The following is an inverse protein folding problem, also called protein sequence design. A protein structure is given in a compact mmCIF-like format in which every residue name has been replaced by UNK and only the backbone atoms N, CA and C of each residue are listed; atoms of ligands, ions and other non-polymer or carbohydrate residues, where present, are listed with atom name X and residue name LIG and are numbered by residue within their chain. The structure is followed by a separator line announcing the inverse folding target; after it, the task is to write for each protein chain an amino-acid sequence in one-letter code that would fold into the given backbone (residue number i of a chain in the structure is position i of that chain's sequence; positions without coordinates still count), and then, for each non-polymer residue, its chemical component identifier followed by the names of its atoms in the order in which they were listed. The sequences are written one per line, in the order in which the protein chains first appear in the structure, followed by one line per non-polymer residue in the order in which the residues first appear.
data_IF_407560152862
#
_entry.id   IF_407560152862
#
_cell.length_a   1.000
_cell.length_b   1.000
_cell.length_c   1.000
_cell.angle_alpha   90.00
_cell.angle_beta   90.00
_cell.angle_gamma   90.00
#
_symmetry.space_group_name_H-M   'P 1'
#
loop_
_entity.id
_entity.type
_entity.pdbx_description
1 polymer ?
#
# COMPACT_ATOMS: atom_id res chain seq x y z
N UNK A 1 -16.59 -4.09 9.79
CA UNK A 1 -15.74 -5.55 9.64
C UNK A 1 -13.99 -5.72 10.00
N UNK A 2 -13.14 -5.61 9.04
CA UNK A 2 -12.09 -5.62 9.17
C UNK A 2 -11.26 -4.69 9.89
N UNK A 3 -11.34 -3.29 9.80
CA UNK A 3 -11.06 -2.49 10.46
C UNK A 3 -11.13 -2.83 12.05
N UNK A 4 -12.22 -3.54 11.91
CA UNK A 4 -11.99 -3.61 13.98
C UNK A 4 -11.56 -4.79 14.72
N UNK A 5 -11.20 -5.69 13.40
CA UNK A 5 -10.83 -7.07 13.58
C UNK A 5 -9.37 -6.98 13.75
N UNK A 6 -8.44 -6.45 12.71
CA UNK A 6 -7.45 -6.32 12.46
C UNK A 6 -6.29 -5.76 13.74
N UNK A 7 -6.77 -5.22 13.87
CA UNK A 7 -5.85 -4.07 15.23
C UNK A 7 -5.73 -5.66 16.25
N UNK A 8 -6.70 -6.48 16.80
CA UNK A 8 -6.32 -7.26 17.41
C UNK A 8 -5.41 -8.25 17.21
N UNK A 9 -5.49 -9.11 16.25
CA UNK A 9 -4.52 -9.38 14.88
C UNK A 9 -2.75 -9.21 14.78
N UNK A 10 -2.85 -7.80 14.92
CA UNK A 10 -1.39 -7.34 14.69
C UNK A 10 -0.96 -6.81 15.81
N UNK A 11 -1.31 -7.05 16.72
CA UNK A 11 -1.09 -5.95 18.57
C UNK A 11 0.26 -6.79 18.67
N UNK A 12 0.02 -8.78 18.55
CA UNK A 12 1.85 -9.47 19.17
C UNK A 12 2.52 -8.77 17.93
N UNK A 13 2.44 -8.80 16.98
CA UNK A 13 3.64 -8.05 15.46
C UNK A 13 4.91 -7.44 16.03
N UNK A 14 6.07 -8.20 16.18
CA UNK A 14 7.13 -7.47 16.52
C UNK A 14 7.35 -6.10 15.32
N UNK A 15 8.19 -5.23 15.54
CA UNK A 15 8.56 -4.19 14.93
C UNK A 15 9.59 -4.85 13.45
N UNK A 16 9.54 -3.68 12.21
CA UNK A 16 9.70 -4.55 11.07
C UNK A 16 8.90 -5.47 10.47
N UNK A 17 7.86 -6.32 10.81
CA UNK A 17 7.09 -7.21 10.49
C UNK A 17 6.30 -6.35 9.00
N UNK A 18 6.61 -7.19 8.10
CA UNK A 18 5.72 -6.92 6.84
C UNK A 18 4.50 -7.12 7.43
N UNK A 19 3.32 -6.21 6.98
CA UNK A 19 1.90 -6.97 7.07
C UNK A 19 1.25 -6.98 5.32
N UNK A 20 0.93 -7.96 5.29
CA UNK A 20 0.71 -7.66 3.51
C UNK A 20 -1.05 -8.46 3.70
N UNK A 21 -2.17 -6.88 3.41
CA UNK A 21 -3.55 -7.14 3.27
C UNK A 21 -3.92 -7.53 2.18
N UNK A 22 -4.66 -8.63 1.96
CA UNK A 22 -5.12 -8.69 0.29
C UNK A 22 -6.18 -8.53 0.72
N UNK A 23 -6.98 -7.96 -0.43
CA UNK A 23 -8.66 -7.51 -0.09
C UNK A 23 -9.53 -7.25 -1.09
N UNK A 24 -10.59 -7.75 -1.24
CA UNK A 24 -11.25 -6.76 -2.67
C UNK A 24 -11.57 -5.59 -2.75
N UNK A 25 -11.71 -4.87 -1.56
CA UNK A 25 -12.02 -2.91 -1.51
C UNK A 25 -10.92 -2.48 -0.55
N UNK A 26 -10.52 -1.39 -1.24
CA UNK A 26 -9.78 -0.42 0.04
C UNK A 26 -10.70 0.96 0.19
N UNK A 27 -11.03 0.98 1.38
CA UNK A 27 -11.72 2.55 1.73
C UNK A 27 -10.78 2.74 2.73
N UNK A 28 -11.34 4.55 2.58
CA UNK A 28 -10.49 5.78 3.24
C UNK A 28 -10.03 5.08 5.51
N UNK A 29 -11.46 4.60 5.82
CA UNK A 29 -11.15 4.08 7.03
C UNK A 29 -10.49 2.78 7.24
N UNK A 30 -10.21 1.95 6.32
CA UNK A 30 -9.08 0.72 6.25
C UNK A 30 -7.44 1.73 6.09
N UNK A 31 -7.62 2.31 5.32
CA UNK A 31 -6.13 3.03 4.98
C UNK A 31 -5.73 4.02 6.34
N UNK A 32 -7.05 4.86 7.09
CA UNK A 32 -5.94 5.57 8.41
C UNK A 32 -6.07 4.23 9.34
N UNK A 33 -6.56 3.00 9.65
CA UNK A 33 -6.35 1.66 10.60
C UNK A 33 -4.99 1.46 10.33
N UNK A 34 -4.79 0.93 8.80
CA UNK A 34 -3.18 0.64 7.91
C UNK A 34 -2.31 1.49 8.19
N UNK A 35 -2.55 3.21 8.33
CA UNK A 35 -1.83 3.91 8.84
C UNK A 35 -1.37 3.82 10.26
N UNK A 36 -2.32 3.71 10.94
CA UNK A 36 -2.04 3.43 12.28
C UNK A 36 -0.43 1.93 12.60
N UNK A 37 -0.89 1.20 12.19
CA UNK A 37 -0.08 0.14 12.37
C UNK A 37 1.46 0.50 11.48
N UNK A 38 1.75 1.25 10.51
CA UNK A 38 2.88 1.53 9.55
C UNK A 38 3.33 2.84 10.55
N UNK A 39 2.89 3.30 11.70
CA UNK A 39 3.55 4.08 12.58
C UNK A 39 3.70 3.40 13.49
N UNK A 40 3.21 2.43 14.47
CA UNK A 40 3.62 1.35 14.79
C UNK A 40 5.01 0.41 14.69
N UNK A 41 5.70 0.47 13.35
CA UNK A 41 6.97 -0.04 12.93
C UNK A 41 6.60 -1.15 11.66
N UNK A 42 5.30 -1.31 11.54
CA UNK A 42 5.07 -2.45 10.77
C UNK A 42 5.17 -2.40 8.95
N UNK A 43 5.82 -2.56 8.59
CA UNK A 43 5.57 -2.22 6.79
C UNK A 43 4.65 -2.79 6.45
N UNK A 44 3.70 -1.61 5.56
CA UNK A 44 2.42 -2.57 5.21
C UNK A 44 2.27 -2.39 3.85
N UNK A 45 1.72 -3.59 3.09
CA UNK A 45 1.58 -3.97 1.92
C UNK A 45 -0.05 -4.21 1.96
N UNK A 46 -0.29 -3.56 0.28
CA UNK A 46 -1.82 -3.86 0.43
C UNK A 46 -2.08 -4.50 -0.92
N UNK A 47 -2.69 -5.29 -1.25
CA UNK A 47 -3.04 -5.93 -2.67
C UNK A 47 -4.72 -6.14 -2.81
N UNK A 48 -5.02 -5.32 -3.90
CA UNK A 48 -6.34 -5.22 -4.10
C UNK A 48 -6.44 -6.44 -5.46
N UNK A 49 -7.53 -7.05 -5.08
CA UNK A 49 -8.10 -8.11 -5.93
C UNK A 49 -8.91 -7.92 -6.87
N UNK A 50 -9.31 -6.62 -6.90
CA UNK A 50 -10.82 -5.95 -7.65
C UNK A 50 -10.90 -5.01 -8.25
N UNK A 51 -11.19 -4.36 -9.44
CA UNK A 51 -11.07 -3.44 -10.32
C UNK A 51 -12.13 -2.37 -9.17
N UNK A 52 -11.82 -1.14 -8.58
CA UNK A 52 -12.64 -0.40 -7.91
C UNK A 52 -12.46 1.02 -8.68
N UNK A 53 -13.30 1.94 -8.58
CA UNK A 53 -13.55 3.01 -8.62
C UNK A 53 -12.31 3.96 -7.92
N UNK A 54 -11.74 5.21 -9.18
CA UNK A 54 -10.52 6.30 -8.62
C UNK A 54 -9.16 5.36 -7.85
N UNK A 55 -9.26 3.99 -8.19
CA UNK A 55 -7.76 2.99 -7.49
C UNK A 55 -6.70 4.02 -7.30
N UNK A 56 -6.46 5.11 -8.21
CA UNK A 56 -5.42 5.79 -8.13
C UNK A 56 -5.80 6.47 -7.27
N UNK A 57 -6.05 7.21 -7.29
CA UNK A 57 -5.99 8.51 -5.84
C UNK A 57 -6.10 7.68 -4.90
N UNK A 58 -6.77 6.83 -4.53
CA UNK A 58 -6.82 5.54 -3.36
C UNK A 58 -5.07 5.77 -2.95
N UNK A 59 -4.84 5.01 -4.40
CA UNK A 59 -2.91 4.51 -4.22
C UNK A 59 -2.36 5.70 -3.87
N UNK A 60 -2.50 6.47 -4.40
CA UNK A 60 -1.72 8.09 -4.07
C UNK A 60 -1.87 8.76 -2.70
N UNK A 61 -3.21 8.50 -2.48
CA UNK A 61 -3.56 8.54 -0.73
C UNK A 61 -2.57 8.04 0.34
N UNK A 62 -2.75 6.55 0.26
CA UNK A 62 -2.21 5.20 1.23
C UNK A 62 -0.65 5.62 0.61
N UNK A 63 -0.23 5.60 -0.45
CA UNK A 63 1.72 5.81 -0.68
C UNK A 63 2.02 7.70 0.35
N UNK A 64 1.11 8.60 0.15
CA UNK A 64 1.64 9.60 1.14
C UNK A 64 1.88 8.67 2.68
N UNK A 65 0.54 8.06 2.83
CA UNK A 65 0.47 7.45 4.66
C UNK A 65 1.16 6.58 4.70
N UNK A 66 2.52 6.21 3.81
CA UNK A 66 3.69 5.29 3.85
C UNK A 66 3.15 3.76 3.11
N UNK A 67 1.91 3.71 3.07
CA UNK A 67 1.33 2.23 2.61
C UNK A 67 1.67 1.92 1.41
N UNK A 68 2.13 0.88 0.67
CA UNK A 68 2.20 0.60 -0.87
C UNK A 68 0.92 -0.34 -1.00
N UNK A 69 0.41 -0.38 -1.98
CA UNK A 69 -1.05 -0.44 -2.81
C UNK A 69 -0.56 -1.18 -3.87
N UNK A 70 -1.05 -2.18 -3.99
CA UNK A 70 -1.15 -2.77 -5.59
C UNK A 70 -2.33 -3.88 -6.04
N UNK A 71 -2.80 -3.25 -6.99
CA UNK A 71 -3.47 -3.42 -8.04
C UNK A 71 -3.18 -5.56 -8.63
N UNK A 72 -4.08 -6.19 -7.91
CA UNK A 72 -3.31 -7.57 -8.96
C UNK A 72 -4.85 -8.23 -9.27
N UNK A 73 -5.48 -8.19 -10.56
CA UNK A 73 -6.51 -8.26 -11.64
C UNK A 73 -6.49 -9.84 -11.97
N UNK A 74 -4.96 -9.60 -12.10
CA UNK A 74 -4.49 -11.34 -12.63
C UNK A 74 -3.51 -11.93 -12.03
N UNK A 75 -2.67 -12.96 -11.95
CA UNK A 75 -1.94 -13.90 -11.63
C UNK A 75 -0.58 -13.51 -12.09
N UNK A 76 -0.50 -12.58 -13.73
CA UNK A 76 0.68 -12.26 -13.47
C UNK A 76 0.92 -10.87 -12.98
N UNK A 77 0.10 -9.97 -12.66
CA UNK A 77 0.25 -8.95 -11.83
C UNK A 77 0.74 -9.28 -10.14
N UNK A 78 0.83 -9.98 -9.60
CA UNK A 78 1.06 -10.80 -8.71
C UNK A 78 2.19 -11.30 -8.50
N UNK A 79 2.67 -12.31 -9.48
CA UNK A 79 4.07 -12.62 -10.14
C UNK A 79 5.14 -11.06 -10.52
N UNK A 80 4.64 -10.05 -11.11
CA UNK A 80 5.52 -8.80 -11.24
C UNK A 80 5.45 -8.31 -9.39
N UNK A 81 4.66 -8.07 -8.50
CA UNK A 81 4.88 -8.07 -7.13
C UNK A 81 5.83 -8.71 -6.38
N UNK A 82 5.93 -10.14 -6.73
CA UNK A 82 7.29 -10.73 -6.00
C UNK A 82 8.54 -10.76 -6.68
N UNK A 83 8.53 -9.83 -8.02
CA UNK A 83 9.57 -9.69 -8.78
C UNK A 83 10.53 -8.46 -8.53
N UNK A 84 9.59 -7.23 -7.25
CA UNK A 84 9.88 -6.03 -7.29
C UNK A 84 10.25 -6.31 -5.33
N UNK A 85 9.82 -7.19 -4.85
CA UNK A 85 9.81 -7.11 -3.48
C UNK A 85 11.20 -7.26 -3.22
N UNK A 86 11.89 -6.44 -2.95
CA UNK A 86 13.14 -5.96 -2.00
C UNK A 86 12.67 -5.57 -0.52
N UNK A 87 13.00 -6.22 0.51
CA UNK A 87 13.06 -6.37 1.55
C UNK A 87 13.99 -5.09 2.31
N UNK A 88 14.99 -5.29 1.77
CA UNK A 88 16.31 -4.23 2.04
C UNK A 88 16.28 -2.62 1.43
N UNK A 89 15.15 -2.37 0.93
CA UNK A 89 15.04 -1.14 0.27
C UNK A 89 14.05 -0.21 0.96
N UNK A 90 14.51 0.14 2.01
CA UNK A 90 13.03 1.29 2.69
C UNK A 90 12.89 2.66 1.54
N UNK A 91 11.86 2.75 1.29
CA UNK A 91 11.52 3.95 0.87
C UNK A 91 12.53 5.12 1.09
N UNK A 92 13.50 5.09 -0.13
CA UNK A 92 14.24 5.95 0.17
C UNK A 92 13.75 7.76 -0.23
N UNK A 93 13.26 8.52 0.49
CA UNK A 93 13.36 9.74 -0.08
C UNK A 93 13.99 10.40 -0.33
N UNK A 94 14.33 10.39 -1.70
CA UNK A 94 15.13 11.39 -2.85
C UNK A 94 14.06 12.10 -3.21
N UNK A 95 14.84 13.48 -2.29
CA UNK A 95 14.59 14.90 -2.76
C UNK A 95 14.72 15.19 -4.36
N UNK A 96 15.15 14.63 -5.01
CA UNK A 96 15.86 15.52 -6.39
C UNK A 96 14.68 14.69 -7.47
N UNK A 97 13.42 14.27 -7.46
CA UNK A 97 12.77 13.44 -8.64
C UNK A 97 12.28 14.83 -9.02
N UNK A 98 12.78 15.19 -10.66
CA UNK A 98 11.66 16.60 -11.14
C UNK A 98 10.15 16.06 -11.45
N UNK A 99 9.57 16.26 -11.01
CA UNK A 99 7.63 16.35 -11.54
C UNK A 99 7.82 16.50 -13.31
N UNK A 100 7.88 15.07 -13.92
CA UNK A 100 7.67 14.89 -15.10
C UNK A 100 6.04 15.33 -15.30
N UNK A 101 5.43 16.29 -15.23
CA UNK A 101 4.52 17.00 -15.64
C UNK A 101 4.35 17.16 -17.09
N UNK A 102 4.69 16.22 -18.02
CA UNK A 102 4.39 16.56 -19.45
C UNK A 102 3.05 17.57 -20.00
N UNK A 103 2.77 18.56 -20.09
CA UNK A 103 1.50 19.04 -21.02
C UNK A 103 1.95 18.84 -22.26
N UNK A 104 1.37 18.54 -23.00
CA UNK A 104 1.34 18.55 -24.85
C UNK A 104 -0.35 18.85 -25.13
N UNK A 105 0.04 19.80 -25.87
CA UNK A 105 -1.45 20.65 -26.65
C UNK A 105 -2.63 20.53 -26.19
N UNK A 106 -2.83 22.44 -26.45
CA UNK A 106 -3.12 23.10 -28.07
C UNK A 106 -3.28 24.24 -27.95
#
# INVERSE_FOLDING_TARGET
ALHRWLPSQVASLGWGTTLILVTPQLSEPLLWSLHSFNRKGLNVQVVVCVRQPAFERTRQQAEVMGIGVHQALWESDLAQLGQGFDPAQPKRFDPAQPKRGGFNGV
#
